data_IF_737705987606
#
_entry.id   IF_737705987606
#
_cell.length_a   1.000
_cell.length_b   1.000
_cell.length_c   1.000
_cell.angle_alpha   90.00
_cell.angle_beta   90.00
_cell.angle_gamma   90.00
#
_symmetry.space_group_name_H-M   'P 1'
#
loop_
_entity.id
_entity.type
_entity.pdbx_description
1 polymer ?
#
# COMPACT_ATOMS: atom_id res chain seq x y z
N UNK A 1 -18.31 9.82 -33.40
CA UNK A 1 -17.29 10.90 -33.97
C UNK A 1 -16.42 10.80 -33.35
N UNK A 2 -15.16 9.74 -33.63
CA UNK A 2 -13.97 9.82 -32.67
C UNK A 2 -13.19 10.74 -32.50
N UNK A 3 -13.20 11.19 -31.04
CA UNK A 3 -11.50 12.10 -30.98
C UNK A 3 -10.46 11.36 -30.42
N UNK A 4 -9.58 10.88 -31.20
CA UNK A 4 -8.28 10.18 -30.56
C UNK A 4 -7.35 11.50 -29.90
N UNK A 5 -6.87 11.78 -28.39
CA UNK A 5 -6.03 12.77 -27.94
C UNK A 5 -4.52 11.51 -28.45
N UNK A 6 -3.58 11.77 -29.22
CA UNK A 6 -2.57 11.94 -29.59
C UNK A 6 -1.35 12.43 -28.52
N UNK A 7 -0.17 11.76 -27.90
CA UNK A 7 0.93 12.27 -27.10
C UNK A 7 1.36 13.36 -28.11
N UNK A 8 1.67 14.49 -27.80
CA UNK A 8 2.66 15.30 -28.70
C UNK A 8 4.05 14.99 -28.72
N UNK A 9 4.87 14.68 -29.32
CA UNK A 9 5.94 15.27 -29.12
C UNK A 9 6.45 16.28 -30.15
N UNK A 10 7.34 17.17 -30.35
CA UNK A 10 7.74 18.37 -30.89
C UNK A 10 9.20 18.31 -31.31
N UNK A 11 9.17 19.10 -32.51
CA UNK A 11 10.58 17.94 -33.48
C UNK A 11 11.93 18.36 -33.45
N UNK A 12 12.68 17.76 -34.42
CA UNK A 12 13.84 17.86 -35.20
C UNK A 12 14.51 19.00 -35.73
N UNK A 13 15.90 19.13 -35.65
CA UNK A 13 16.88 20.10 -36.38
C UNK A 13 17.63 18.92 -36.95
N UNK A 14 17.88 19.45 -38.20
CA UNK A 14 18.72 18.64 -39.24
C UNK A 14 20.29 18.93 -39.40
N UNK A 15 21.33 18.11 -39.07
CA UNK A 15 22.80 18.28 -40.50
C UNK A 15 22.99 19.36 -40.50
N UNK A 16 24.61 19.49 -40.49
CA UNK A 16 25.60 19.17 -41.39
C UNK A 16 26.92 18.39 -40.81
N UNK A 17 27.60 17.93 -42.42
CA UNK A 17 28.51 17.67 -42.33
C UNK A 17 30.24 17.70 -42.38
N UNK A 18 31.05 17.44 -42.04
CA UNK A 18 32.00 16.72 -42.94
C UNK A 18 33.94 16.64 -42.22
N UNK A 19 33.39 15.01 -42.57
CA UNK A 19 35.30 14.26 -42.52
C UNK A 19 36.66 15.14 -41.99
N UNK A 20 37.19 14.46 -41.58
CA UNK A 20 38.88 13.56 -41.79
C UNK A 20 39.25 12.19 -41.39
N UNK A 21 39.87 12.05 -42.01
CA UNK A 21 40.42 10.65 -41.52
C UNK A 21 41.76 11.11 -40.61
N UNK A 22 42.16 10.39 -39.59
CA UNK A 22 43.22 9.12 -39.66
C UNK A 22 43.52 8.02 -38.95
N UNK A 23 43.92 7.31 -39.30
CA UNK A 23 44.50 5.59 -39.08
C UNK A 23 45.37 5.70 -37.93
N UNK A 24 45.68 5.00 -36.73
CA UNK A 24 46.55 4.43 -36.50
C UNK A 24 46.24 3.41 -35.69
N UNK A 25 46.48 2.10 -35.41
CA UNK A 25 47.12 1.08 -34.75
C UNK A 25 47.31 1.03 -33.51
N UNK A 26 47.34 0.35 -32.46
CA UNK A 26 47.60 -0.24 -31.65
C UNK A 26 47.09 -1.38 -30.38
N UNK A 27 47.60 -2.06 -30.19
CA UNK A 27 46.84 -3.54 -29.60
C UNK A 27 46.43 -3.25 -28.68
N UNK A 28 45.46 -4.41 -27.29
CA UNK A 28 45.04 -4.30 -26.30
C UNK A 28 45.43 -4.48 -24.66
N UNK A 29 45.66 -3.75 -23.96
CA UNK A 29 46.50 -3.78 -22.53
C UNK A 29 44.95 -4.31 -21.96
N UNK A 30 45.11 -5.63 -21.71
CA UNK A 30 43.51 -5.72 -20.30
C UNK A 30 44.39 -4.97 -18.86
N UNK A 31 43.67 -4.35 -18.55
CA UNK A 31 44.01 -3.81 -16.70
C UNK A 31 42.19 -4.53 -16.49
N UNK A 32 42.80 -5.36 -15.70
CA UNK A 32 41.26 -5.77 -14.28
C UNK A 32 41.49 -4.24 -13.49
N UNK A 33 40.62 -3.44 -13.35
CA UNK A 33 40.39 -2.61 -12.04
C UNK A 33 39.62 -3.74 -10.70
N UNK A 34 40.71 -4.31 -10.13
CA UNK A 34 40.37 -4.85 -8.35
C UNK A 34 38.91 -3.44 -7.71
N UNK A 35 37.69 -3.96 -8.19
CA UNK A 35 36.51 -3.00 -7.69
C UNK A 35 36.63 -3.42 -6.05
N UNK A 36 37.12 -3.12 -5.15
CA UNK A 36 37.08 -3.26 -3.63
C UNK A 36 35.98 -2.76 -3.40
N UNK A 37 34.86 -3.20 -3.21
CA UNK A 37 33.71 -3.20 -2.68
C UNK A 37 33.26 -2.74 -1.38
N UNK A 38 33.96 -1.68 -0.44
CA UNK A 38 33.69 -1.09 0.84
C UNK A 38 32.62 -1.07 1.07
N UNK A 39 31.65 -2.42 1.82
CA UNK A 39 30.70 -2.43 2.45
C UNK A 39 29.82 -1.51 3.95
N UNK A 40 30.43 -0.21 3.49
CA UNK A 40 29.43 0.86 4.80
C UNK A 40 28.27 0.50 5.03
N UNK A 41 28.23 -0.03 5.36
CA UNK A 41 26.73 0.12 6.44
C UNK A 41 26.55 1.33 7.36
N UNK A 42 26.30 1.90 7.02
CA UNK A 42 26.19 3.40 7.99
C UNK A 42 24.58 2.95 8.65
N UNK A 43 24.66 3.24 10.14
CA UNK A 43 24.13 2.72 10.69
C UNK A 43 23.21 4.43 11.04
N UNK A 44 21.72 4.52 10.40
CA UNK A 44 22.07 5.85 10.66
C UNK A 44 20.77 5.36 12.26
N UNK A 45 21.58 5.25 13.40
CA UNK A 45 21.07 5.18 14.85
C UNK A 45 20.00 6.79 14.57
N UNK A 46 19.01 7.02 14.39
CA UNK A 46 18.01 7.48 14.29
C UNK A 46 17.57 7.48 15.79
N UNK A 47 17.41 8.47 16.65
CA UNK A 47 17.05 8.65 17.99
C UNK A 47 15.96 7.93 18.06
N UNK A 48 16.54 6.54 18.87
CA UNK A 48 15.33 5.37 19.49
C UNK A 48 14.70 6.75 20.64
N UNK A 49 13.18 6.18 20.57
CA UNK A 49 12.24 6.64 21.73
C UNK A 49 12.70 5.45 22.32
N UNK A 50 13.73 5.30 23.09
CA UNK A 50 14.21 4.53 24.29
C UNK A 50 12.78 3.56 24.52
N UNK A 51 12.47 2.39 24.43
CA UNK A 51 11.17 1.54 25.10
C UNK A 51 10.65 0.21 23.60
N UNK A 52 10.54 1.13 22.77
CA UNK A 52 10.18 0.10 21.17
C UNK A 52 10.84 -0.87 20.74
N UNK A 53 10.30 -2.10 21.18
CA UNK A 53 11.28 -3.34 20.10
C UNK A 53 10.89 -3.40 18.92
N UNK A 54 11.33 -3.75 17.81
CA UNK A 54 10.62 -4.21 16.63
C UNK A 54 11.38 -5.46 15.94
N UNK A 55 10.51 -6.62 15.86
CA UNK A 55 10.98 -7.73 15.45
C UNK A 55 10.20 -8.21 14.15
N UNK A 56 10.77 -8.50 13.10
CA UNK A 56 10.30 -9.34 11.70
C UNK A 56 10.30 -10.69 11.70
N UNK A 57 8.92 -10.92 11.16
CA UNK A 57 9.78 -13.03 10.16
C UNK A 57 8.48 -12.36 9.39
N UNK A 58 8.47 -13.94 8.72
CA UNK A 58 7.52 -14.28 8.05
C UNK A 58 6.44 -15.63 8.39
N UNK A 59 4.97 -14.98 7.89
CA UNK A 59 4.06 -15.99 8.22
C UNK A 59 4.37 -17.13 6.77
N UNK A 60 3.96 -17.93 6.69
CA UNK A 60 3.74 -18.94 5.33
C UNK A 60 1.84 -19.04 5.09
N UNK A 61 1.61 -18.52 4.11
CA UNK A 61 -0.07 -18.37 3.88
C UNK A 61 -0.12 -19.38 2.39
N UNK A 62 -0.77 -20.47 2.42
CA UNK A 62 -1.45 -21.57 1.84
C UNK A 62 -2.58 -21.05 1.03
N UNK A 63 -2.63 -20.92 -0.25
CA UNK A 63 -3.42 -21.06 -1.09
C UNK A 63 -3.16 -21.78 -2.64
N UNK A 64 -4.35 -22.28 -2.26
CA UNK A 64 -4.27 -22.99 -3.73
C UNK A 64 -3.38 -23.56 -3.73
N UNK A 65 -2.84 -24.22 -4.81
CA UNK A 65 -1.27 -24.68 -4.26
C UNK A 65 -0.24 -24.14 -4.19
N UNK A 66 -0.12 -23.05 -3.75
CA UNK A 66 0.68 -21.81 -3.25
C UNK A 66 0.89 -22.17 -1.96
N UNK A 67 2.49 -22.13 -1.35
CA UNK A 67 2.69 -21.28 -0.36
C UNK A 67 3.79 -20.13 -0.63
N UNK A 68 2.71 -18.77 0.23
CA UNK A 68 3.71 -17.75 -0.27
C UNK A 68 3.88 -17.28 1.26
N UNK A 69 5.37 -16.79 0.97
CA UNK A 69 6.30 -16.21 2.58
C UNK A 69 5.41 -15.06 2.96
N UNK A 70 4.33 -14.46 4.05
CA UNK A 70 4.05 -13.22 4.26
C UNK A 70 4.85 -12.62 5.10
N UNK A 71 5.72 -11.57 4.81
CA UNK A 71 6.43 -10.90 5.54
C UNK A 71 5.56 -9.39 6.58
N UNK A 72 5.72 -9.52 7.54
CA UNK A 72 5.10 -8.76 8.90
C UNK A 72 6.51 -8.29 9.72
N UNK A 73 5.53 -7.28 10.26
CA UNK A 73 6.58 -6.44 11.79
C UNK A 73 5.47 -6.59 13.01
N UNK A 74 6.26 -6.99 13.86
CA UNK A 74 5.68 -6.38 15.50
C UNK A 74 6.59 -5.82 15.87
N UNK A 75 5.73 -4.52 16.38
CA UNK A 75 6.12 -3.64 17.67
C UNK A 75 5.50 -3.61 18.94
N UNK A 76 6.30 -3.35 19.87
CA UNK A 76 5.84 -3.94 21.02
C UNK A 76 6.91 -3.19 22.25
N UNK A 77 6.09 -2.69 23.58
CA UNK A 77 7.59 -2.30 24.53
C UNK A 77 8.28 -3.38 25.21
N UNK A 78 8.19 -4.73 24.56
CA UNK A 78 9.46 -5.54 25.25
C UNK A 78 8.63 -5.93 26.57
N UNK A 79 8.04 -5.54 26.87
CA UNK A 79 7.30 -6.13 28.31
C UNK A 79 5.79 -7.52 28.37
N UNK A 80 6.24 -8.00 29.39
CA UNK A 80 4.99 -9.16 29.58
C UNK A 80 3.97 -8.68 29.98
N UNK A 81 4.07 -7.41 29.63
CA UNK A 81 2.03 -6.95 30.42
C UNK A 81 0.94 -7.25 28.91
N UNK A 82 -0.01 -7.55 29.69
CA UNK A 82 -0.83 -7.65 29.07
C UNK A 82 -1.38 -6.17 28.02
N UNK A 83 -1.32 -7.06 26.65
CA UNK A 83 -1.55 -5.46 25.49
C UNK A 83 -3.06 -6.20 24.80
N UNK A 84 -3.22 -4.79 24.00
CA UNK A 84 -4.54 -4.66 22.87
C UNK A 84 -3.47 -4.95 21.65
N UNK A 85 -4.09 -5.93 20.71
CA UNK A 85 -3.78 -6.12 20.01
C UNK A 85 -4.33 -5.41 18.44
N UNK A 86 -3.52 -4.75 17.66
CA UNK A 86 -3.66 -3.99 16.67
C UNK A 86 -3.21 -4.54 15.47
N UNK A 87 -3.87 -4.75 14.35
CA UNK A 87 -3.15 -5.19 12.94
C UNK A 87 -3.58 -3.95 12.16
N UNK A 88 -2.24 -3.76 11.49
CA UNK A 88 -2.14 -2.34 10.63
C UNK A 88 -1.75 -2.60 9.16
N UNK A 89 -2.38 -2.73 8.15
CA UNK A 89 -2.35 -3.00 6.81
C UNK A 89 -1.96 -1.80 6.13
N UNK A 90 -0.95 -2.03 4.93
CA UNK A 90 -0.68 -1.17 3.90
C UNK A 90 -2.04 -0.66 3.02
N UNK A 91 -1.53 -0.11 2.37
CA UNK A 91 -2.45 0.56 0.78
C UNK A 91 -2.28 -0.43 0.06
N UNK A 92 -2.84 -0.56 -0.55
CA UNK A 92 -2.67 -1.54 -1.92
C UNK A 92 -2.56 -0.30 -3.21
N UNK A 93 -1.43 -0.73 -3.67
CA UNK A 93 -0.32 0.04 -4.59
C UNK A 93 0.64 -0.53 -5.44
N UNK A 94 1.04 0.05 -6.25
CA UNK A 94 1.86 -0.78 -7.33
C UNK A 94 3.72 -1.03 -6.28
N UNK A 95 3.57 0.01 -4.83
CA UNK A 95 4.58 -0.22 -4.47
C UNK A 95 4.52 -0.17 -2.95
N UNK A 96 3.55 -0.85 -2.28
CA UNK A 96 2.63 -0.56 -0.83
C UNK A 96 3.90 -1.83 -0.03
N UNK A 97 3.86 -1.27 1.00
CA UNK A 97 4.78 -1.95 2.14
C UNK A 97 4.53 -1.30 3.39
N UNK A 98 4.80 -2.35 4.51
CA UNK A 98 4.66 -2.25 5.97
C UNK A 98 5.33 -0.75 6.69
N UNK A 99 6.35 -0.28 5.67
CA UNK A 99 6.96 0.98 5.91
C UNK A 99 6.21 2.26 5.75
N UNK A 100 5.30 2.16 5.30
CA UNK A 100 3.61 2.91 5.19
C UNK A 100 3.27 3.21 6.72
N UNK A 101 3.15 2.78 7.67
CA UNK A 101 3.12 2.23 8.95
C UNK A 101 3.79 2.16 10.32
N UNK A 102 5.18 1.82 9.60
CA UNK A 102 6.18 1.89 11.13
C UNK A 102 6.41 3.53 12.01
N UNK A 103 5.78 4.81 11.21
CA UNK A 103 6.09 5.39 12.22
C UNK A 103 5.04 5.30 13.52
N UNK A 104 3.48 5.47 12.57
CA UNK A 104 2.50 5.18 13.23
C UNK A 104 2.54 4.24 14.33
N UNK A 105 2.68 2.87 14.25
CA UNK A 105 2.81 1.78 15.07
C UNK A 105 4.17 1.86 16.24
N UNK A 106 5.45 2.74 15.40
CA UNK A 106 6.25 3.04 16.95
C UNK A 106 5.56 4.05 17.43
N UNK A 107 4.67 5.36 17.29
CA UNK A 107 4.12 6.13 18.01
C UNK A 107 2.89 5.41 19.17
N UNK A 108 2.26 4.59 18.57
CA UNK A 108 1.16 4.46 19.50
C UNK A 108 1.64 3.04 20.18
N UNK A 109 2.71 2.47 20.26
CA UNK A 109 3.10 1.29 21.04
C UNK A 109 4.52 1.83 21.50
N UNK A 110 4.86 3.53 21.78
CA UNK A 110 5.47 4.16 22.74
C UNK A 110 4.61 4.78 23.79
N UNK A 111 3.47 5.08 23.52
CA UNK A 111 2.62 5.88 24.02
C UNK A 111 2.32 5.25 25.54
N UNK A 112 2.51 6.36 26.73
CA UNK A 112 1.90 5.57 27.97
C UNK A 112 0.54 5.88 28.42
N UNK A 113 -0.25 4.85 28.39
CA UNK A 113 -1.86 4.72 28.44
C UNK A 113 -2.36 3.50 29.77
N UNK A 114 -3.59 3.73 29.64
CA UNK A 114 -4.26 2.93 30.77
C UNK A 114 -4.04 1.12 30.10
N UNK A 115 -3.77 0.94 29.03
CA UNK A 115 -3.38 -0.43 28.14
C UNK A 115 -2.54 -0.10 27.67
N UNK A 116 -1.71 -1.28 27.44
CA UNK A 116 -0.41 -1.25 26.41
C UNK A 116 -0.84 -1.94 25.23
N UNK A 117 -0.49 -1.50 23.92
CA UNK A 117 -0.75 -2.09 22.29
C UNK A 117 0.32 -2.59 21.77
N UNK A 118 0.31 -3.69 21.50
CA UNK A 118 1.06 -4.52 20.42
C UNK A 118 0.42 -3.82 19.15
N UNK A 119 1.44 -3.81 17.88
CA UNK A 119 1.06 -3.51 16.62
C UNK A 119 1.53 -4.59 15.87
N UNK A 120 0.98 -5.33 14.62
CA UNK A 120 1.52 -5.89 13.76
C UNK A 120 1.38 -5.03 12.65
N UNK A 121 2.04 -5.02 11.77
CA UNK A 121 2.27 -4.45 10.39
C UNK A 121 2.29 -5.52 9.06
N UNK A 122 1.74 -5.56 8.61
CA UNK A 122 2.16 -7.19 7.01
C UNK A 122 1.84 -6.50 6.10
N UNK A 123 2.56 -7.23 5.16
CA UNK A 123 2.65 -7.24 4.07
C UNK A 123 1.85 -8.04 3.19
N UNK A 124 0.89 -7.43 1.79
CA UNK A 124 -0.07 -8.43 1.49
C UNK A 124 1.18 -9.57 0.33
N UNK A 125 0.09 -10.56 0.22
CA UNK A 125 0.79 -11.35 -1.10
C UNK A 125 1.21 -10.47 -2.07
N UNK A 126 1.78 -10.63 -2.85
CA UNK A 126 2.74 -10.19 -4.18
C UNK A 126 3.17 -8.36 -3.75
N UNK A 127 3.27 -7.91 -2.77
CA UNK A 127 3.63 -6.55 -2.55
C UNK A 127 4.70 -6.56 -1.40
N UNK A 128 5.26 -6.01 -1.19
CA UNK A 128 6.23 -5.12 -0.28
C UNK A 128 7.13 -6.34 -0.13
N UNK A 129 7.73 -6.75 0.87
CA UNK A 129 8.47 -7.92 1.30
C UNK A 129 8.56 -9.16 1.24
N UNK A 130 6.72 -9.75 1.13
CA UNK A 130 6.31 -11.08 1.14
C UNK A 130 6.41 -11.35 -0.51
N UNK A 131 6.23 -12.83 -0.74
CA UNK A 131 6.44 -13.49 -2.31
C UNK A 131 5.65 -12.53 -2.74
N UNK A 132 6.12 -12.64 -4.04
CA UNK A 132 4.99 -12.36 -5.42
C UNK A 132 4.66 -13.66 -6.28
N UNK A 133 3.66 -15.24 -6.10
CA UNK A 133 3.74 -15.58 -6.89
C UNK A 133 2.90 -15.05 -8.17
N UNK A 134 2.82 -15.96 -9.42
CA UNK A 134 2.04 -15.52 -10.24
C UNK A 134 -0.09 -16.38 -9.91
N UNK A 135 -0.33 -15.00 -8.86
CA UNK A 135 -1.63 -15.27 -8.65
C UNK A 135 -2.68 -15.19 -10.14
N UNK A 136 -3.76 -15.21 -9.78
CA UNK A 136 -4.93 -14.23 -10.35
C UNK A 136 -5.84 -12.95 -9.24
N UNK A 137 -4.86 -12.65 -8.89
CA UNK A 137 -5.29 -11.33 -7.99
C UNK A 137 -6.14 -10.70 -7.76
N UNK A 138 -7.12 -10.60 -7.33
CA UNK A 138 -8.57 -9.82 -7.55
C UNK A 138 -8.73 -9.56 -6.08
N UNK A 139 -9.95 -8.68 -5.54
CA UNK A 139 -10.32 -8.21 -4.42
C UNK A 139 -10.47 -9.66 -3.50
N UNK A 140 -11.17 -10.83 -3.95
CA UNK A 140 -11.63 -11.76 -3.24
C UNK A 140 -10.47 -13.13 -2.96
N UNK A 141 -9.18 -12.74 -3.66
CA UNK A 141 -8.30 -13.30 -3.19
C UNK A 141 -7.59 -12.47 -2.10
N UNK A 142 -7.35 -11.42 -2.24
CA UNK A 142 -6.71 -10.37 -1.15
C UNK A 142 -7.28 -10.51 0.33
N UNK A 143 -8.96 -10.12 -0.19
CA UNK A 143 -9.76 -10.60 1.23
C UNK A 143 -9.50 -11.92 1.77
N UNK A 144 -9.56 -13.23 1.05
CA UNK A 144 -9.02 -14.43 1.56
C UNK A 144 -7.72 -14.33 2.31
N UNK A 145 -6.63 -13.77 1.90
CA UNK A 145 -5.52 -13.21 2.45
C UNK A 145 -5.91 -12.94 3.98
N UNK A 146 -6.46 -11.51 3.86
CA UNK A 146 -7.02 -10.97 5.14
C UNK A 146 -7.83 -11.79 6.09
N UNK A 147 -8.60 -12.72 5.45
CA UNK A 147 -9.32 -13.52 6.53
C UNK A 147 -8.20 -15.00 7.35
N UNK A 148 -7.69 -15.23 6.40
CA UNK A 148 -6.90 -15.88 6.93
C UNK A 148 -5.73 -15.94 7.74
N UNK A 149 -4.85 -15.06 7.47
CA UNK A 149 -4.12 -13.97 8.22
C UNK A 149 -4.54 -13.73 9.46
N UNK A 150 -5.96 -12.83 9.87
CA UNK A 150 -6.72 -12.75 10.92
C UNK A 150 -7.07 -14.21 12.00
N UNK A 151 -7.45 -15.40 10.97
CA UNK A 151 -8.21 -16.47 11.69
C UNK A 151 -7.44 -17.85 11.73
N UNK A 152 -5.97 -17.56 11.23
CA UNK A 152 -5.40 -18.99 11.18
C UNK A 152 -5.01 -19.29 12.57
N UNK A 153 -4.88 -20.50 13.18
CA UNK A 153 -4.27 -21.07 14.62
C UNK A 153 -2.64 -20.45 14.60
N UNK A 154 -2.08 -20.19 13.71
CA UNK A 154 -0.45 -20.55 13.59
C UNK A 154 0.33 -18.60 13.08
N UNK A 155 -1.22 -17.77 12.72
CA UNK A 155 -0.90 -15.94 11.87
C UNK A 155 -0.15 -15.32 14.04
N UNK A 156 0.38 -14.55 13.24
CA UNK A 156 1.07 -14.04 14.39
C UNK A 156 0.10 -12.88 14.84
N UNK A 157 -1.32 -12.33 14.98
CA UNK A 157 -2.39 -12.28 14.97
C UNK A 157 -3.61 -12.82 15.32
N UNK A 158 -3.00 -14.35 15.63
CA UNK A 158 -4.26 -15.21 15.76
C UNK A 158 -4.75 -14.62 16.93
N UNK A 159 -5.94 -14.39 16.76
CA UNK A 159 -6.81 -13.36 18.02
C UNK A 159 -8.14 -14.49 18.76
N UNK A 160 -8.05 -15.56 19.47
CA UNK A 160 -8.56 -16.68 20.23
C UNK A 160 -9.32 -15.88 20.89
N UNK A 161 -9.09 -14.33 21.64
CA UNK A 161 -9.92 -13.91 22.63
C UNK A 161 -10.90 -12.57 22.06
N UNK A 162 -10.64 -12.69 20.26
CA UNK A 162 -11.61 -11.16 19.55
C UNK A 162 -11.12 -10.20 20.09
N UNK A 163 -10.20 -10.17 20.44
CA UNK A 163 -9.71 -8.75 20.97
C UNK A 163 -9.08 -8.09 19.70
N UNK A 164 -9.32 -7.60 18.51
CA UNK A 164 -8.48 -7.21 17.58
C UNK A 164 -8.70 -5.80 16.92
N UNK A 165 -7.87 -4.97 17.11
CA UNK A 165 -8.39 -3.48 16.02
C UNK A 165 -8.04 -4.17 14.70
N UNK A 166 -8.37 -3.19 13.60
CA UNK A 166 -7.97 -3.17 12.46
C UNK A 166 -7.67 -2.04 11.84
N UNK A 167 -6.78 -1.12 11.53
CA UNK A 167 -6.02 -0.53 10.81
C UNK A 167 -5.98 -0.56 9.62
N UNK A 168 -6.17 -0.30 8.49
CA UNK A 168 -6.26 -0.09 6.65
C UNK A 168 -6.60 0.79 6.12
N UNK A 169 -5.52 1.43 5.21
CA UNK A 169 -5.22 2.59 4.35
C UNK A 169 -6.02 1.85 2.97
N UNK A 170 -5.65 3.28 2.46
CA UNK A 170 -7.05 2.66 0.65
C UNK A 170 -7.73 1.79 0.61
N UNK A 171 -7.43 0.95 -0.09
CA UNK A 171 -8.38 -0.20 -0.76
C UNK A 171 -7.97 -1.07 0.69
N UNK A 172 -7.29 -1.78 1.51
CA UNK A 172 -6.97 -2.44 2.34
C UNK A 172 -8.29 -1.87 3.20
N UNK A 173 -8.75 -1.04 3.64
CA UNK A 173 -9.75 -0.72 4.59
C UNK A 173 -11.08 -0.82 4.33
N UNK A 174 -10.98 -0.55 2.97
CA UNK A 174 -12.44 -1.08 2.38
C UNK A 174 -12.49 -2.44 2.68
N UNK A 175 -11.56 -3.30 2.09
CA UNK A 175 -11.45 -5.07 2.12
C UNK A 175 -11.70 -5.16 3.48
N UNK A 176 -11.06 -5.04 4.81
CA UNK A 176 -11.36 -5.29 6.16
C UNK A 176 -13.14 -4.87 6.48
N UNK A 177 -13.52 -3.79 6.31
CA UNK A 177 -14.74 -3.29 6.22
C UNK A 177 -15.80 -4.41 5.54
N UNK A 178 -15.39 -4.97 3.94
CA UNK A 178 -16.36 -5.90 3.49
C UNK A 178 -15.80 -7.04 3.97
N UNK A 179 -15.07 -7.61 4.43
CA UNK A 179 -15.06 -9.04 5.25
C UNK A 179 -15.57 -8.93 6.59
N UNK A 180 -15.64 -8.10 7.21
CA UNK A 180 -16.20 -7.36 8.52
C UNK A 180 -17.57 -8.00 8.26
N UNK A 181 -17.97 -6.86 7.26
CA UNK A 181 -20.03 -7.09 6.76
C UNK A 181 -20.08 -8.68 6.54
N UNK A 182 -19.24 -9.03 5.70
CA UNK A 182 -19.62 -10.60 5.68
C UNK A 182 -19.64 -11.76 6.86
N UNK A 183 -19.02 -10.92 7.93
CA UNK A 183 -18.64 -11.60 8.88
C UNK A 183 -17.62 -13.13 9.09
N UNK A 184 -16.64 -12.29 8.41
CA UNK A 184 -15.69 -13.09 7.90
C UNK A 184 -14.32 -13.25 9.29
N UNK A 185 -14.55 -11.81 9.45
CA UNK A 185 -13.68 -11.37 10.51
C UNK A 185 -14.52 -10.32 11.57
N UNK A 186 -14.27 -10.51 13.07
CA UNK A 186 -14.95 -10.01 13.72
C UNK A 186 -14.26 -9.10 14.79
N UNK A 187 -13.22 -7.76 14.17
CA UNK A 187 -12.32 -7.24 15.00
C UNK A 187 -13.32 -6.29 16.03
N UNK A 188 -12.42 -6.43 17.45
CA UNK A 188 -13.50 -5.31 18.45
C UNK A 188 -13.36 -3.44 17.26
N UNK A 189 -13.00 -2.83 16.52
CA UNK A 189 -13.08 -1.68 15.89
C UNK A 189 -12.18 -1.60 14.58
N UNK A 190 -12.41 -0.89 13.90
CA UNK A 190 -11.84 -0.59 12.58
C UNK A 190 -11.53 0.58 12.23
N UNK A 191 -10.48 1.35 11.79
CA UNK A 191 -9.65 2.60 11.10
C UNK A 191 -9.59 2.44 9.92
N UNK A 192 -10.16 3.26 9.25
CA UNK A 192 -10.18 3.50 8.15
C UNK A 192 -9.86 4.57 7.51
N UNK A 193 -8.28 4.25 7.08
CA UNK A 193 -7.32 6.23 6.81
C UNK A 193 -7.24 5.85 5.02
N UNK A 194 -7.79 7.08 4.55
CA UNK A 194 -7.98 7.66 3.29
C UNK A 194 -8.34 6.38 2.68
N UNK A 195 -9.75 5.98 3.14
CA UNK A 195 -10.36 4.85 2.21
C UNK A 195 -10.41 4.76 0.87
N UNK A 196 -10.34 4.18 0.03
CA UNK A 196 -10.54 4.10 -1.47
C UNK A 196 -11.49 2.49 -1.67
N UNK A 197 -12.09 2.12 -3.44
CA UNK A 197 -12.18 1.81 -3.88
C UNK A 197 -12.24 1.38 -5.38
N UNK A 198 -12.00 2.21 -5.69
CA UNK A 198 -11.59 2.44 -7.14
C UNK A 198 -10.07 2.39 -7.73
N UNK A 199 -9.55 1.27 -8.51
CA UNK A 199 -8.08 1.17 -8.46
C UNK A 199 -8.22 2.43 -10.06
N UNK A 200 -6.75 2.93 -10.60
CA UNK A 200 -7.01 4.34 -11.28
C UNK A 200 -7.24 4.18 -12.27
N UNK A 201 -7.73 3.36 -13.18
CA UNK A 201 -8.08 3.15 -14.73
C UNK A 201 -9.74 3.50 -14.21
N UNK A 202 -10.31 2.48 -13.48
CA UNK A 202 -11.40 2.68 -13.27
C UNK A 202 -12.10 3.70 -12.66
N UNK A 203 -11.27 4.56 -11.59
CA UNK A 203 -11.71 5.46 -10.72
C UNK A 203 -11.72 6.73 -12.22
N UNK A 204 -11.02 6.82 -13.33
CA UNK A 204 -11.06 8.11 -14.54
C UNK A 204 -11.63 7.58 -15.61
N UNK A 205 -11.87 6.43 -16.32
CA UNK A 205 -12.63 6.23 -17.45
C UNK A 205 -13.41 5.13 -16.93
N UNK A 206 -14.20 4.62 -16.08
CA UNK A 206 -15.51 4.59 -15.52
C UNK A 206 -15.15 3.22 -15.71
N UNK A 207 -16.44 1.70 -15.56
CA UNK A 207 -16.70 1.14 -15.71
C UNK A 207 -17.60 -0.11 -17.13
N UNK A 208 -17.91 0.89 -18.20
CA UNK A 208 -18.38 0.28 -18.87
C UNK A 208 -17.72 -0.94 -19.46
N UNK A 209 -18.64 -2.00 -20.43
CA UNK A 209 -18.31 -3.22 -21.10
C UNK A 209 -17.00 -2.70 -21.86
N UNK A 210 -17.02 -1.91 -22.68
CA UNK A 210 -15.32 -1.37 -24.39
C UNK A 210 -14.81 -1.21 -22.78
N UNK A 211 -14.86 -0.31 -22.26
CA UNK A 211 -13.75 -0.18 -20.79
C UNK A 211 -12.98 -1.68 -20.08
N UNK A 212 -14.05 -2.36 -19.60
CA UNK A 212 -13.71 -3.48 -18.83
C UNK A 212 -12.80 -4.65 -19.60
N UNK A 213 -13.27 -4.38 -21.28
CA UNK A 213 -13.12 -5.41 -21.98
C UNK A 213 -11.57 -4.54 -22.15
N UNK A 214 -11.26 -3.61 -22.38
CA UNK A 214 -9.74 -2.99 -22.45
C UNK A 214 -8.86 -2.99 -21.44
N UNK A 215 -9.02 -3.29 -19.92
CA UNK A 215 -9.04 -3.17 -18.73
C UNK A 215 -8.39 -4.90 -18.73
N UNK A 216 -9.26 -5.60 -19.38
CA UNK A 216 -9.04 -7.39 -19.79
C UNK A 216 -7.49 -7.69 -20.53
N UNK A 217 -7.57 -6.79 -21.54
CA UNK A 217 -6.49 -6.56 -22.62
C UNK A 217 -4.77 -6.26 -21.87
N UNK A 218 -4.94 -4.71 -21.21
CA UNK A 218 -3.76 -4.62 -20.78
C UNK A 218 -3.43 -5.70 -19.87
N UNK A 219 -4.25 -5.47 -18.83
CA UNK A 219 -3.73 -6.93 -17.80
C UNK A 219 -3.02 -7.92 -17.89
N UNK A 220 -3.96 -8.53 -19.60
CA UNK A 220 -3.45 -9.78 -20.15
C UNK A 220 -1.88 -9.33 -20.88
N UNK A 221 -1.57 -8.12 -21.23
CA UNK A 221 -0.61 -8.04 -21.80
C UNK A 221 0.56 -7.82 -20.60
N UNK A 222 0.42 -6.78 -19.56
CA UNK A 222 1.06 -6.62 -18.06
C UNK A 222 1.50 -7.86 -17.90
N UNK A 223 0.85 -8.74 -17.18
CA UNK A 223 1.38 -10.23 -17.23
C UNK A 223 1.79 -11.21 -17.86
N UNK A 224 1.82 -10.98 -19.69
CA UNK A 224 2.97 -11.91 -20.21
C UNK A 224 4.22 -11.78 -19.98
N UNK A 225 4.92 -13.11 -20.02
CA UNK A 225 6.10 -13.36 -19.88
C UNK A 225 6.88 -12.07 -20.77
N UNK A 226 8.35 -11.21 -20.72
CA UNK A 226 8.74 -10.82 -21.50
C UNK A 226 8.30 -9.59 -21.98
N UNK A 227 7.10 -9.54 -22.66
CA UNK A 227 6.45 -8.15 -22.87
C UNK A 227 6.33 -7.23 -22.36
N UNK A 228 5.58 -8.40 -21.24
CA UNK A 228 4.72 -7.32 -19.76
C UNK A 228 5.37 -7.04 -18.85
N UNK A 229 6.92 -8.02 -19.15
CA UNK A 229 7.93 -6.90 -17.98
C UNK A 229 8.81 -5.95 -18.40
N UNK A 230 8.94 -5.62 -19.76
CA UNK A 230 9.65 -4.98 -20.49
C UNK A 230 8.23 -3.60 -20.64
N UNK A 231 7.28 -3.80 -20.36
CA UNK A 231 5.55 -2.80 -20.50
C UNK A 231 6.03 -1.99 -19.29
N UNK A 232 5.84 -3.12 -18.15
CA UNK A 232 6.19 -3.08 -16.40
C UNK A 232 7.30 -2.30 -16.45
N UNK A 233 8.26 -2.04 -17.07
CA UNK A 233 9.60 -1.41 -16.71
C UNK A 233 9.77 -0.10 -16.97
N UNK A 234 8.83 0.08 -18.34
CA UNK A 234 8.80 1.47 -18.93
C UNK A 234 7.48 2.19 -17.78
N UNK A 235 6.42 1.53 -17.88
CA UNK A 235 5.31 2.47 -17.33
C UNK A 235 5.02 2.28 -15.45
N UNK A 236 5.82 2.03 -15.26
CA UNK A 236 5.79 1.65 -13.87
C UNK A 236 7.36 1.17 -12.72
N UNK A 237 8.25 0.27 -13.09
CA UNK A 237 9.27 0.34 -12.43
C UNK A 237 10.65 1.45 -12.91
N UNK A 238 10.13 2.70 -12.64
CA UNK A 238 11.02 3.67 -13.51
C UNK A 238 10.56 5.11 -12.33
N UNK A 239 11.71 5.36 -11.38
CA UNK A 239 11.89 6.17 -10.24
C UNK A 239 11.33 7.86 -10.71
N UNK A 240 11.40 8.15 -11.80
CA UNK A 240 10.82 9.44 -12.14
C UNK A 240 9.14 9.45 -12.26
N UNK A 241 8.24 8.01 -12.68
CA UNK A 241 7.14 7.56 -12.74
C UNK A 241 6.78 7.66 -10.99
N UNK A 242 7.21 6.86 -10.60
CA UNK A 242 7.39 6.90 -8.67
C UNK A 242 7.02 8.16 -8.29
N UNK A 243 8.28 8.83 -8.37
CA UNK A 243 8.29 10.32 -7.68
C UNK A 243 7.60 11.15 -8.43
N UNK A 244 7.11 11.04 -9.63
CA UNK A 244 5.44 11.89 -9.97
C UNK A 244 4.44 11.92 -9.50
N UNK A 245 4.01 10.45 -9.24
CA UNK A 245 2.96 9.89 -8.62
C UNK A 245 2.84 10.36 -7.60
N UNK A 246 4.05 10.27 -6.01
CA UNK A 246 4.26 10.60 -4.70
C UNK A 246 4.22 11.85 -4.97
N UNK A 247 4.66 13.06 -5.36
CA UNK A 247 4.53 14.24 -5.34
C UNK A 247 3.65 15.17 -6.40
N UNK A 248 1.87 14.13 -6.63
CA UNK A 248 1.52 14.56 -6.87
C UNK A 248 -0.31 14.31 -6.74
N UNK A 249 0.08 12.78 -6.66
CA UNK A 249 -1.71 12.53 -5.49
C UNK A 249 -1.28 11.63 -4.53
N UNK A 250 -0.27 11.40 -4.24
CA UNK A 250 0.09 10.25 -3.25
C UNK A 250 0.24 11.15 -1.73
N UNK A 251 1.27 11.88 -1.95
CA UNK A 251 1.74 13.27 -0.66
C UNK A 251 1.18 14.65 -0.96
N UNK A 252 0.46 14.94 -0.11
CA UNK A 252 -0.04 16.53 -0.78
C UNK A 252 1.15 17.11 -0.46
N UNK A 253 1.90 17.23 0.13
CA UNK A 253 3.07 18.25 0.71
C UNK A 253 4.74 17.26 -0.42
N UNK A 254 4.89 17.99 -1.81
CA UNK A 254 5.74 16.81 -2.38
C UNK A 254 7.27 17.14 -2.25
N UNK A 255 7.47 18.05 -0.59
CA UNK A 255 9.00 18.00 -0.17
C UNK A 255 9.09 17.23 0.40
N UNK A 256 8.17 16.42 1.48
CA UNK A 256 8.34 15.26 2.37
C UNK A 256 8.39 13.94 1.77
N UNK A 257 8.59 14.06 -0.02
CA UNK A 257 9.17 12.90 -0.89
C UNK A 257 10.30 13.02 -0.81
N UNK A 258 11.24 12.10 -0.23
CA UNK A 258 12.28 11.82 0.44
C UNK A 258 12.98 11.18 -1.07
N UNK A 259 14.83 11.37 -1.42
CA UNK A 259 15.33 9.94 -1.84
C UNK A 259 15.11 8.61 -1.37
N UNK A 260 15.20 8.89 0.19
CA UNK A 260 14.70 7.37 0.77
C UNK A 260 13.19 6.71 0.26
N UNK A 261 12.31 7.63 0.45
CA UNK A 261 11.21 6.92 0.02
C UNK A 261 11.27 6.16 -1.52
N UNK A 262 11.56 6.72 -2.18
CA UNK A 262 11.58 7.14 -3.97
C UNK A 262 12.58 5.38 -4.23
N UNK A 263 13.70 5.41 -3.51
CA UNK A 263 14.46 4.53 -3.46
C UNK A 263 14.03 2.88 -2.99
N UNK A 264 13.54 3.07 -1.84
CA UNK A 264 12.70 1.99 -1.42
C UNK A 264 11.38 1.63 -1.71
N UNK A 265 10.60 2.41 -2.69
CA UNK A 265 9.44 2.18 -3.41
C UNK A 265 10.10 1.58 -5.05
N UNK A 266 11.40 2.05 -5.51
CA UNK A 266 11.54 1.62 -6.77
C UNK A 266 12.10 0.25 -6.40
N UNK A 267 12.82 0.10 -5.75
CA UNK A 267 13.55 -1.36 -4.83
C UNK A 267 12.61 -2.24 -4.66
N UNK A 268 11.09 -2.28 -4.81
CA UNK A 268 10.19 -2.80 -4.58
C UNK A 268 9.34 -3.31 -5.74
N UNK A 269 9.67 -2.42 -7.12
CA UNK A 269 9.63 -2.90 -8.44
C UNK A 269 10.71 -3.52 -8.95
N UNK A 270 11.64 -3.80 -8.71
CA UNK A 270 12.33 -4.61 -9.08
C UNK A 270 12.51 -5.73 -8.65
N UNK A 271 11.81 -6.46 -7.93
CA UNK A 271 11.54 -7.78 -6.91
C UNK A 271 10.95 -8.61 -8.46
N UNK A 272 11.02 -9.82 -8.23
CA UNK A 272 10.43 -10.93 -9.20
C UNK A 272 9.16 -10.96 -8.85
N UNK A 273 8.38 -11.04 -10.04
CA UNK A 273 6.99 -11.05 -9.68
C UNK A 273 5.83 -9.71 -9.46
N UNK A 274 6.62 -8.35 -9.40
CA UNK A 274 6.57 -7.34 -8.74
C UNK A 274 5.21 -7.08 -10.03
N UNK A 275 5.38 -7.18 -11.14
CA UNK A 275 4.36 -6.75 -11.85
C UNK A 275 2.48 -7.49 -11.94
N UNK A 276 2.27 -8.29 -11.21
CA UNK A 276 1.16 -8.93 -10.81
C UNK A 276 -0.03 -8.04 -10.06
N UNK A 277 -0.19 -7.38 -8.97
CA UNK A 277 -0.40 -6.98 -8.31
C UNK A 277 -0.65 -5.84 -8.70
N UNK A 278 0.60 -4.98 -9.34
CA UNK A 278 0.42 -3.71 -10.02
C UNK A 278 -0.89 -3.79 -10.90
N UNK A 279 -0.68 -4.81 -11.81
CA UNK A 279 -1.78 -5.15 -13.27
C UNK A 279 -2.81 -5.25 -12.46
N UNK A 280 -3.37 -5.58 -11.38
CA UNK A 280 -4.46 -6.17 -11.45
C UNK A 280 -5.26 -5.14 -10.65
N UNK A 281 -4.61 -3.90 -9.35
CA UNK A 281 -4.86 -2.34 -9.50
C UNK A 281 -4.74 -1.54 -10.13
N UNK A 282 -4.21 -1.37 -10.84
CA UNK A 282 -4.44 -0.31 -12.15
C UNK A 282 -5.79 -0.75 -13.06
N UNK A 283 -6.01 -1.83 -13.33
CA UNK A 283 -7.25 -2.18 -13.89
C UNK A 283 -8.27 -2.64 -12.89
N UNK A 284 -8.60 -2.66 -11.69
CA UNK A 284 -9.58 -2.59 -10.99
C UNK A 284 -10.22 -4.18 -10.68
N UNK A 285 -9.36 -4.98 -10.42
CA UNK A 285 -9.62 -6.20 -10.21
C UNK A 285 -9.75 -6.11 -8.67
N UNK A 286 -8.93 -5.64 -7.97
CA UNK A 286 -8.74 -5.42 -6.41
C UNK A 286 -9.87 -4.08 -6.03
N UNK A 287 -10.46 -3.74 -6.73
CA UNK A 287 -11.39 -2.96 -6.22
C UNK A 287 -12.51 -3.65 -5.71
N UNK A 288 -12.82 -3.61 -4.05
CA UNK A 288 -13.76 -4.35 -3.37
C UNK A 288 -15.04 -4.15 -3.67
N UNK A 289 -15.59 -2.84 -4.62
CA UNK A 289 -17.42 -2.97 -4.88
C UNK A 289 -17.00 -2.17 -6.29
N UNK A 290 -18.58 -2.13 -6.71
CA UNK A 290 -18.68 -1.59 -8.33
C UNK A 290 -18.81 -0.59 -8.22
N UNK A 291 -19.41 0.01 -6.88
CA UNK A 291 -19.79 1.55 -6.82
C UNK A 291 -19.94 2.69 -5.69
N UNK A 292 -19.55 4.04 -5.68
CA UNK A 292 -19.59 4.63 -4.38
C UNK A 292 -21.29 4.20 -3.60
N UNK A 293 -22.19 4.03 -4.24
CA UNK A 293 -23.60 3.66 -3.23
C UNK A 293 -23.02 1.90 -2.61
N UNK A 294 -22.37 0.89 -3.60
CA UNK A 294 -21.95 -0.42 -2.33
C UNK A 294 -21.01 -0.05 -1.64
N UNK A 295 -20.30 0.90 -2.58
CA UNK A 295 -19.01 1.83 -0.70
C UNK A 295 -19.37 2.43 0.50
N UNK A 296 -20.42 3.36 0.39
CA UNK A 296 -21.20 3.93 1.29
C UNK A 296 -21.90 3.01 2.18
N UNK A 297 -22.63 1.57 1.26
CA UNK A 297 -23.47 0.61 2.00
C UNK A 297 -22.79 -0.40 2.93
N UNK A 298 -21.03 -0.44 2.47
CA UNK A 298 -20.20 -1.48 3.11
C UNK A 298 -20.14 -0.95 4.60
N UNK A 299 -20.31 0.41 4.45
CA UNK A 299 -19.63 1.08 6.01
C UNK A 299 -21.23 1.23 6.90
N UNK A 300 -22.58 1.89 6.21
CA UNK A 300 -23.74 1.36 6.60
C UNK A 300 -24.03 0.37 7.56
N UNK A 301 -23.51 -1.06 7.25
CA UNK A 301 -23.89 -2.46 7.41
C UNK A 301 -23.13 -2.43 8.91
N UNK A 302 -21.92 -1.69 9.58
CA UNK A 302 -21.37 -2.09 10.39
C UNK A 302 -21.81 -1.01 11.57
N UNK A 303 -23.51 -0.32 10.99
CA UNK A 303 -23.96 0.18 12.23
C UNK A 303 -24.73 -0.31 13.55
N UNK A 304 -24.40 0.09 15.11
CA UNK A 304 -24.25 -0.38 16.08
C UNK A 304 -23.53 -1.91 16.39
N UNK A 305 -23.07 -2.13 15.51
CA UNK A 305 -22.07 -3.78 14.84
C UNK A 305 -20.53 -3.59 15.52
N UNK A 306 -19.82 -2.60 15.14
CA UNK A 306 -18.22 -2.58 15.35
C UNK A 306 -17.89 -0.69 14.68
N UNK A 307 -17.62 -0.67 16.01
CA UNK A 307 -16.92 1.14 15.69
C UNK A 307 -16.14 1.44 14.54
N UNK A 308 -16.55 2.28 13.93
CA UNK A 308 -15.89 2.69 12.52
C UNK A 308 -15.29 4.00 12.71
N UNK A 309 -13.66 4.38 12.70
CA UNK A 309 -12.93 5.36 12.50
C UNK A 309 -12.89 5.35 10.80
N UNK A 310 -13.47 6.64 10.42
CA UNK A 310 -12.71 7.62 9.49
C UNK A 310 -11.93 8.14 8.96
N UNK A 311 -10.63 8.64 8.71
CA UNK A 311 -10.05 9.34 8.65
C UNK A 311 -10.00 9.92 7.00
N UNK A 312 -11.19 10.77 6.49
CA UNK A 312 -10.35 11.54 5.56
C UNK A 312 -9.23 12.69 5.50
N UNK A 313 -8.36 12.73 4.53
CA UNK A 313 -7.52 13.74 3.91
C UNK A 313 -7.31 15.17 3.23
N UNK A 314 -7.33 15.98 3.48
CA UNK A 314 -7.52 17.29 2.79
C UNK A 314 -7.51 17.64 1.56
N UNK A 315 -5.89 17.31 0.99
CA UNK A 315 -5.45 17.16 0.05
C UNK A 315 -5.02 16.12 -0.80
N UNK A 316 -6.06 15.14 -0.83
CA UNK A 316 -6.56 14.51 -1.51
C UNK A 316 -7.17 14.42 -2.94
N UNK A 317 -6.89 13.46 -4.06
CA UNK A 317 -7.20 13.90 -5.59
C UNK A 317 -8.93 14.18 -5.15
N UNK A 318 -9.03 15.07 -6.36
CA UNK A 318 -10.47 15.50 -6.16
C UNK A 318 -11.51 14.11 -6.23
N UNK A 319 -11.30 12.60 -7.04
CA UNK A 319 -12.20 12.08 -6.85
C UNK A 319 -11.91 10.84 -6.41
N UNK A 320 -10.46 10.77 -5.45
CA UNK A 320 -10.75 9.95 -4.14
C UNK A 320 -11.29 10.86 -3.01
N UNK A 321 -10.90 11.99 -2.90
CA UNK A 321 -11.51 12.93 -1.68
C UNK A 321 -13.28 12.53 -2.05
N UNK A 322 -13.68 12.68 -2.63
CA UNK A 322 -15.20 12.58 -2.90
C UNK A 322 -15.48 11.49 -2.41
N UNK A 323 -15.15 10.24 -2.40
CA UNK A 323 -15.33 8.84 -2.36
C UNK A 323 -15.06 8.86 -0.16
N UNK A 324 -14.34 9.22 0.20
CA UNK A 324 -14.10 9.81 1.19
C UNK A 324 -15.20 10.49 1.88
N UNK A 325 -15.41 11.88 1.03
CA UNK A 325 -16.14 12.47 1.28
C UNK A 325 -18.08 12.08 1.63
N UNK A 326 -17.96 10.96 0.78
CA UNK A 326 -19.37 10.38 0.70
C UNK A 326 -19.60 9.48 1.97
N UNK A 327 -18.23 8.92 2.52
CA UNK A 327 -18.73 8.39 3.96
C UNK A 327 -19.02 9.17 5.44
N UNK A 328 -19.27 10.37 4.99
CA UNK A 328 -18.99 11.30 6.17
C UNK A 328 -20.49 11.76 7.02
N UNK A 329 -21.87 10.90 5.85
CA UNK A 329 -22.91 10.50 6.41
C UNK A 329 -23.12 9.13 6.16
N UNK A 330 -22.32 8.24 6.36
CA UNK A 330 -22.36 7.10 6.50
C UNK A 330 -22.88 6.45 7.67
N UNK A 331 -24.36 5.81 7.98
CA UNK A 331 -24.69 5.49 9.34
C UNK A 331 -23.64 4.76 10.51
N UNK A 332 -22.57 3.88 9.66
CA UNK A 332 -22.20 2.95 10.22
C UNK A 332 -20.34 3.38 10.84
N UNK A 333 -20.50 4.94 9.73
CA UNK A 333 -19.22 5.31 10.81
C UNK A 333 -19.24 6.25 11.70
N UNK A 334 -18.75 5.38 13.13
CA UNK A 334 -18.71 6.20 14.24
C UNK A 334 -18.59 7.84 14.35
N UNK A 335 -17.18 7.62 13.75
CA UNK A 335 -15.92 8.96 13.76
C UNK A 335 -15.80 9.31 12.65
N UNK A 336 -15.87 10.16 11.85
CA UNK A 336 -15.19 11.15 10.79
C UNK A 336 -14.74 12.12 10.87
N UNK A 337 -13.23 12.44 10.66
CA UNK A 337 -12.09 13.14 10.90
C UNK A 337 -11.78 13.48 9.26
N UNK A 338 -11.54 14.70 9.14
CA UNK A 338 -10.26 15.28 8.29
C UNK A 338 -9.08 15.80 9.01
N UNK A 339 -7.99 15.03 8.24
CA UNK A 339 -6.63 15.35 8.10
C UNK A 339 -5.73 15.66 7.34
N UNK A 340 -4.75 16.30 7.76
CA UNK A 340 -3.89 16.80 6.81
C UNK A 340 -2.85 15.74 5.69
N UNK A 341 -2.37 15.77 4.13
CA UNK A 341 -2.13 14.63 3.61
C UNK A 341 -3.06 14.54 2.27
N UNK A 342 -2.29 13.08 1.42
CA UNK A 342 -2.98 12.58 0.68
C UNK A 342 -3.74 11.13 0.87
N UNK A 343 -3.36 10.53 0.04
CA UNK A 343 -3.49 8.89 -0.27
C UNK A 343 -2.56 8.07 0.95
N UNK A 344 -1.32 8.79 1.50
CA UNK A 344 -0.82 7.77 2.42
C UNK A 344 -0.50 9.22 3.39
N UNK A 345 -1.65 9.27 4.37
CA UNK A 345 -1.23 10.53 5.30
C UNK A 345 -0.95 9.88 6.72
N UNK A 346 -1.08 8.04 6.97
CA UNK A 346 -0.15 7.33 7.98
C UNK A 346 1.25 7.59 7.22
N UNK A 347 2.33 7.63 6.14
CA UNK A 347 3.61 7.86 6.15
C UNK A 347 3.76 9.03 5.68
N UNK A 348 2.77 10.23 5.36
CA UNK A 348 3.25 11.82 5.20
C UNK A 348 2.70 12.68 6.58
N UNK A 349 2.05 12.33 6.99
CA UNK A 349 1.84 12.83 8.59
C UNK A 349 1.52 11.64 9.91
N UNK A 350 2.69 11.07 10.02
CA UNK A 350 2.44 9.94 11.15
C UNK A 350 1.99 10.14 12.37
N UNK A 351 2.69 11.60 12.86
CA UNK A 351 2.16 12.25 14.39
C UNK A 351 0.99 12.05 14.27
N UNK A 352 0.50 13.19 13.18
CA UNK A 352 -1.54 13.69 13.33
C UNK A 352 -2.41 12.30 13.39
N UNK A 353 -1.65 11.17 12.29
CA UNK A 353 -1.96 9.78 12.42
C UNK A 353 -2.52 9.38 13.33
N UNK A 354 -1.43 8.86 13.88
CA UNK A 354 -1.29 8.24 15.21
C UNK A 354 -1.91 8.89 16.40
N UNK A 355 -1.64 10.35 16.29
CA UNK A 355 -2.73 11.06 17.53
C UNK A 355 -4.27 10.67 17.35
N UNK A 356 -4.76 10.49 16.58
CA UNK A 356 -6.62 10.29 15.55
C UNK A 356 -6.38 8.95 16.12
N UNK A 357 -5.59 8.08 15.92
CA UNK A 357 -5.69 6.84 16.08
C UNK A 357 -5.92 6.31 17.50
N UNK A 358 -5.04 6.92 18.24
CA UNK A 358 -4.48 6.62 19.93
C UNK A 358 -5.94 7.45 20.43
N UNK A 359 -6.26 8.46 19.74
CA UNK A 359 -7.85 9.07 20.80
C UNK A 359 -8.72 7.92 20.31
N UNK A 360 -8.75 7.64 19.41
CA UNK A 360 -9.95 6.56 19.18
C UNK A 360 -9.75 4.66 19.96
N UNK A 361 -8.82 4.51 20.48
CA UNK A 361 -8.08 3.23 20.93
C UNK A 361 -8.56 4.11 22.50
N UNK A 362 -8.51 4.94 22.18
CA UNK A 362 -8.70 5.20 24.37
C UNK A 362 -10.56 5.40 24.64
N UNK A 363 -11.27 6.04 23.02
CA UNK A 363 -12.37 5.40 23.40
C UNK A 363 -13.29 4.30 23.38
N UNK A 364 -12.24 3.53 23.02
CA UNK A 364 -12.59 1.80 22.54
C UNK A 364 -12.12 0.97 24.30
N UNK A 365 -11.01 1.57 24.41
CA UNK A 365 -10.62 0.60 25.38
C UNK A 365 -10.15 1.16 26.97
N UNK A 366 -10.02 2.65 27.01
CA UNK A 366 -9.53 3.55 28.09
C UNK A 366 -11.36 4.44 28.72
N UNK A 367 -12.15 4.50 28.08
CA UNK A 367 -13.73 5.11 28.55
C UNK A 367 -14.37 3.86 29.24
#
# INVERSE_FOLDING_TARGET
MASSAIFNFLPSSSLSSLSFRNSRTQTPNFYNPLIVKASTSVDYSSSSLAGTSTKNNNWVWKYKDNSVNIYYEEHDKGSDEPCKNILMIPTISDVSTVEEWRSVAKDITGRNGKVNYRTTIVDWPGLGYSDRPKLDYNADVMEKFLVDFINAPDSPVNNSDKDLVVFGGGHAATLAVRAAKKGLVKPTAIASIAPTWAGPLPIVFGRDSSMETRYGFLRGTLRAPAVGWMMYNVLVSNEKSITSQYKSHVYADPEKVTPYIIESRFALTKRQGARYVPAAFLTGLLDPVKSREEFVQLFAELEGKIPCLVLATAGSPKRSKAEMEALKEAKGVSKYVEVPGALLPQEECPEIVAEQLYRFLQEIYEL
#
